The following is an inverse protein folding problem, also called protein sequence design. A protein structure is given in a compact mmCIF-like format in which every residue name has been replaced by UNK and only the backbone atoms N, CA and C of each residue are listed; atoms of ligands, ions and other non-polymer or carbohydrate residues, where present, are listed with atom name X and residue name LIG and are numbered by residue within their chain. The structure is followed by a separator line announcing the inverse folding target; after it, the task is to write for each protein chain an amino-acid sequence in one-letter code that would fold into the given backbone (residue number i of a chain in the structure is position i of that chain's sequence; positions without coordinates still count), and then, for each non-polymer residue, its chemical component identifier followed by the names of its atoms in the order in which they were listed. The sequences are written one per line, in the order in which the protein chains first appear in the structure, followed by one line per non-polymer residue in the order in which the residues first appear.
data_IF_873609346405
#
_entry.id   IF_873609346405
#
_cell.length_a   1.000
_cell.length_b   1.000
_cell.length_c   1.000
_cell.angle_alpha   90.00
_cell.angle_beta   90.00
_cell.angle_gamma   90.00
#
_symmetry.space_group_name_H-M   'P 1'
#
loop_
_entity.id
_entity.type
_entity.pdbx_description
1 polymer ?
#
# COMPACT_ATOMS: atom_id res chain seq x y z
N UNK A 1 -34.97 -7.41 -9.87
CA UNK A 1 -33.48 -7.25 -9.81
C UNK A 1 -33.50 -5.51 -10.11
N UNK A 2 -32.78 -4.95 -9.58
CA UNK A 2 -32.43 -3.33 -9.27
C UNK A 2 -31.04 -3.97 -10.31
N UNK A 3 -30.59 -2.49 -10.72
CA UNK A 3 -30.05 -2.18 -12.14
C UNK A 3 -29.13 -1.25 -11.51
N UNK A 4 -27.68 -1.84 -11.48
CA UNK A 4 -26.38 -0.35 -11.20
C UNK A 4 -25.61 -0.28 -11.85
N UNK A 5 -25.01 0.97 -13.05
CA UNK A 5 -24.17 1.14 -13.89
C UNK A 5 -22.90 1.58 -13.13
N UNK A 6 -22.16 1.39 -13.26
CA UNK A 6 -20.59 1.76 -12.46
C UNK A 6 -19.75 1.71 -13.95
N UNK A 7 -19.44 3.13 -13.71
CA UNK A 7 -18.35 3.93 -14.89
C UNK A 7 -17.13 3.98 -14.46
N UNK A 8 -16.17 2.98 -15.24
CA UNK A 8 -14.43 2.76 -15.33
C UNK A 8 -13.89 1.56 -14.50
N UNK A 9 -13.35 0.82 -15.41
CA UNK A 9 -13.23 -0.84 -14.70
C UNK A 9 -11.71 -0.43 -14.18
N UNK A 10 -11.03 0.97 -13.13
CA UNK A 10 -10.00 0.73 -12.65
C UNK A 10 -10.46 -0.27 -11.25
N UNK A 11 -9.42 -0.85 -10.42
CA UNK A 11 -9.59 -1.60 -9.18
C UNK A 11 -10.83 -1.01 -8.26
N UNK A 12 -10.92 0.03 -8.44
CA UNK A 12 -12.38 0.75 -7.24
C UNK A 12 -13.43 0.28 -8.17
N UNK A 13 -13.76 0.64 -9.64
CA UNK A 13 -14.83 0.18 -9.90
C UNK A 13 -15.32 -0.82 -10.04
N UNK A 14 -13.97 -2.08 -10.54
CA UNK A 14 -14.05 -3.80 -10.28
C UNK A 14 -14.88 -4.21 -8.71
N UNK A 15 -13.86 -3.40 -7.84
CA UNK A 15 -14.49 -3.66 -6.66
C UNK A 15 -15.74 -3.23 -6.10
N UNK A 16 -16.38 -2.29 -6.39
CA UNK A 16 -17.78 -1.80 -6.10
C UNK A 16 -18.90 -2.53 -6.71
N UNK A 17 -18.35 -2.96 -8.34
CA UNK A 17 -19.12 -4.04 -8.91
C UNK A 17 -19.67 -5.20 -8.80
N UNK A 18 -18.71 -5.54 -7.91
CA UNK A 18 -18.21 -6.71 -7.20
C UNK A 18 -19.29 -7.10 -5.66
N UNK A 19 -19.34 -5.98 -5.36
CA UNK A 19 -19.61 -5.29 -3.81
C UNK A 19 -21.23 -5.33 -3.94
N UNK A 20 -21.51 -4.52 -5.21
CA UNK A 20 -23.10 -4.64 -5.99
C UNK A 20 -23.38 -5.76 -6.53
N UNK A 21 -23.06 -6.20 -6.70
CA UNK A 21 -23.42 -7.89 -7.31
C UNK A 21 -23.50 -8.78 -6.28
N UNK A 22 -22.70 -8.60 -5.33
CA UNK A 22 -23.27 -9.66 -4.26
C UNK A 22 -24.07 -9.50 -2.78
N UNK A 23 -24.54 -7.66 -3.22
CA UNK A 23 -25.89 -7.31 -3.02
C UNK A 23 -27.28 -7.87 -3.53
N UNK A 24 -26.99 -8.05 -4.50
CA UNK A 24 -28.17 -8.26 -5.81
C UNK A 24 -28.28 -8.03 -6.64
N UNK A 25 -27.34 -6.95 -7.17
CA UNK A 25 -27.69 -6.00 -8.26
C UNK A 25 -27.74 -6.46 -9.86
N UNK A 26 -27.99 -6.25 -10.53
CA UNK A 26 -27.60 -6.25 -11.83
C UNK A 26 -26.74 -5.29 -12.17
N UNK A 27 -25.44 -5.66 -12.38
CA UNK A 27 -24.17 -4.40 -12.41
C UNK A 27 -23.59 -4.81 -13.78
N UNK A 28 -24.05 -3.38 -14.42
CA UNK A 28 -23.55 -3.35 -15.72
C UNK A 28 -21.95 -2.43 -15.52
N UNK A 29 -20.81 -2.68 -16.07
CA UNK A 29 -19.65 -1.77 -16.16
C UNK A 29 -19.67 -0.72 -17.37
N UNK A 30 -19.27 0.64 -17.57
CA UNK A 30 -18.59 0.99 -18.70
C UNK A 30 -17.67 1.62 -18.59
N UNK A 31 -16.69 1.19 -19.52
CA UNK A 31 -15.13 1.72 -19.79
C UNK A 31 -14.91 2.09 -20.80
N UNK A 32 -14.11 3.55 -21.09
CA UNK A 32 -14.11 3.97 -22.16
C UNK A 32 -13.11 3.82 -23.02
N UNK A 33 -11.53 2.55 -22.96
CA UNK A 33 -10.80 2.34 -22.97
C UNK A 33 -10.90 0.86 -23.36
N UNK A 34 -10.22 -0.01 -24.32
CA UNK A 34 -10.24 -1.31 -24.56
C UNK A 34 -10.01 -2.46 -23.59
N UNK A 35 -8.88 -1.92 -22.85
CA UNK A 35 -8.49 -3.02 -21.69
C UNK A 35 -9.25 -2.27 -20.31
N UNK A 36 -9.62 -3.54 -19.46
CA UNK A 36 -9.90 -3.19 -18.22
C UNK A 36 -8.97 -2.66 -17.14
N UNK A 37 -8.76 -2.20 -16.00
CA UNK A 37 -7.99 -2.06 -15.00
C UNK A 37 -7.62 -0.36 -14.83
N UNK A 38 -7.85 0.16 -15.42
CA UNK A 38 -7.48 1.69 -15.33
C UNK A 38 -6.28 2.00 -15.52
N UNK A 39 -5.67 2.85 -14.22
CA UNK A 39 -4.53 2.56 -14.00
C UNK A 39 -3.29 1.64 -13.75
N UNK A 40 -4.15 0.10 -13.44
CA UNK A 40 -3.71 -1.04 -13.32
C UNK A 40 -4.01 -1.93 -14.93
N UNK A 41 -4.12 -1.03 -15.91
CA UNK A 41 -3.81 -1.65 -17.08
C UNK A 41 -2.55 -1.93 -17.71
N UNK A 42 -2.80 -3.17 -18.43
CA UNK A 42 -1.34 -2.87 -19.44
C UNK A 42 -1.33 -2.39 -20.88
N UNK A 43 0.04 -1.88 -20.74
CA UNK A 43 0.38 -1.66 -22.19
C UNK A 43 0.77 -2.31 -23.03
N UNK A 44 0.70 -2.40 -24.38
CA UNK A 44 1.23 -3.35 -25.21
C UNK A 44 2.00 -2.15 -26.56
N UNK A 45 3.40 -2.58 -26.32
CA UNK A 45 4.29 -2.19 -27.54
C UNK A 45 5.31 -2.95 -27.95
N UNK A 46 5.32 -2.93 -29.52
CA UNK A 46 6.54 -3.81 -29.84
C UNK A 46 6.69 -4.89 -29.63
N UNK A 47 5.55 -5.99 -28.77
CA UNK A 47 5.57 -7.09 -28.93
C UNK A 47 5.75 -7.18 -27.27
N UNK A 48 5.76 -6.12 -26.76
CA UNK A 48 6.48 -6.07 -24.92
C UNK A 48 4.79 -5.80 -24.46
N UNK A 49 4.61 -6.30 -23.38
CA UNK A 49 3.92 -5.91 -22.48
C UNK A 49 4.44 -4.92 -20.84
N UNK A 50 3.43 -3.99 -20.71
CA UNK A 50 4.32 -3.07 -19.69
C UNK A 50 3.06 -2.76 -18.56
N UNK A 51 3.44 -3.01 -17.33
CA UNK A 51 2.58 -2.76 -16.34
C UNK A 51 2.47 -1.14 -16.12
N UNK A 52 0.80 -0.63 -16.42
CA UNK A 52 0.90 1.06 -16.33
C UNK A 52 1.12 1.83 -15.49
N UNK A 53 1.39 1.17 -14.20
CA UNK A 53 1.09 1.39 -13.02
C UNK A 53 1.51 0.46 -11.76
N UNK A 54 0.50 0.38 -10.47
CA UNK A 54 0.97 0.15 -9.21
C UNK A 54 1.12 -1.97 -9.41
N UNK A 55 2.84 -2.25 -9.12
CA UNK A 55 2.82 -3.56 -9.55
C UNK A 55 3.29 -3.45 -7.75
N UNK A 56 3.17 -3.18 -6.77
CA UNK A 56 3.17 -3.51 -5.26
C UNK A 56 2.33 -3.65 -5.12
N UNK A 57 1.71 -4.70 -3.85
CA UNK A 57 0.51 -5.42 -3.27
C UNK A 57 1.17 -5.75 -2.04
N UNK A 58 0.75 -4.37 -1.09
CA UNK A 58 0.72 -4.64 0.68
C UNK A 58 -0.07 -5.11 1.26
N UNK A 59 -1.47 -5.30 1.30
CA UNK A 59 -2.72 -5.53 1.47
C UNK A 59 -3.81 -6.77 0.79
N UNK A 60 -2.94 -8.14 0.69
CA UNK A 60 -3.65 -9.01 -0.11
C UNK A 60 -4.85 -9.32 0.07
N UNK A 61 -5.32 -8.92 1.52
CA UNK A 61 -6.15 -9.30 2.32
C UNK A 61 -7.56 -8.78 1.50
N UNK A 62 -7.26 -7.27 1.08
CA UNK A 62 -8.42 -6.88 0.32
C UNK A 62 -8.73 -7.30 -0.75
N UNK A 63 -8.12 -7.76 -1.41
CA UNK A 63 -8.40 -8.82 -2.67
C UNK A 63 -9.55 -9.65 -2.07
N UNK A 64 -8.67 -10.66 -1.14
CA UNK A 64 -9.51 -12.56 -0.90
C UNK A 64 -10.68 -11.49 -0.80
N UNK A 65 -11.22 -10.38 0.40
CA UNK A 65 -12.33 -10.51 0.42
C UNK A 65 -12.91 -10.31 -0.33
N UNK A 66 -13.20 -9.44 -1.46
CA UNK A 66 -13.81 -9.63 -2.68
C UNK A 66 -14.06 -10.78 -3.41
N UNK A 67 -13.56 -11.92 -3.31
CA UNK A 67 -14.23 -13.23 -3.63
C UNK A 67 -14.54 -13.84 -3.09
N UNK A 68 -14.23 -13.84 -1.33
CA UNK A 68 -15.11 -14.10 -0.36
C UNK A 68 -16.53 -13.96 -0.17
N UNK A 69 -16.91 -12.72 -0.55
CA UNK A 69 -18.34 -12.07 -0.93
C UNK A 69 -19.08 -13.62 -1.72
N UNK A 70 -18.29 -14.10 -2.74
CA UNK A 70 -19.06 -15.27 -3.54
C UNK A 70 -18.61 -16.68 -2.96
N UNK A 71 -18.09 -16.65 -1.81
CA UNK A 71 -17.34 -18.02 -1.76
C UNK A 71 -16.67 -18.58 -2.14
N UNK A 72 -15.37 -17.55 -2.98
CA UNK A 72 -14.27 -17.95 -3.77
C UNK A 72 -12.90 -18.16 -3.30
N UNK A 73 -12.59 -18.31 -3.70
CA UNK A 73 -10.63 -18.26 -3.36
C UNK A 73 -10.22 -17.40 -4.44
N UNK A 74 -9.46 -16.48 -4.08
CA UNK A 74 -8.98 -15.24 -4.88
C UNK A 74 -7.75 -16.22 -5.85
N UNK A 75 -7.11 -17.48 -4.95
CA UNK A 75 -5.81 -18.34 -5.64
C UNK A 75 -6.64 -19.04 -6.96
N UNK A 76 -7.85 -19.10 -7.25
CA UNK A 76 -8.26 -19.85 -7.95
C UNK A 76 -8.30 -18.67 -9.15
N UNK A 77 -7.95 -17.69 -9.21
CA UNK A 77 -8.15 -16.33 -10.27
C UNK A 77 -6.94 -15.99 -10.83
N UNK A 78 -5.90 -15.86 -9.50
CA UNK A 78 -4.69 -14.87 -9.78
C UNK A 78 -3.74 -15.88 -8.47
N UNK A 79 -2.48 -15.55 -8.71
CA UNK A 79 -1.49 -15.73 -7.90
C UNK A 79 -0.38 -14.51 -7.33
N UNK A 80 -0.34 -14.64 -6.18
CA UNK A 80 0.32 -13.45 -5.59
C UNK A 80 1.86 -14.33 -5.41
N UNK A 81 2.95 -13.57 -5.48
CA UNK A 81 4.42 -14.14 -5.38
C UNK A 81 4.50 -12.94 -4.58
N UNK A 82 5.29 -13.66 -3.29
CA UNK A 82 6.10 -12.77 -2.27
C UNK A 82 7.24 -12.68 -2.26
N UNK A 83 7.52 -11.01 -2.12
CA UNK A 83 8.82 -10.34 -2.51
C UNK A 83 10.21 -10.45 -1.75
N UNK A 84 10.98 -10.68 -1.67
CA UNK A 84 12.11 -10.84 -0.63
C UNK A 84 13.57 -10.46 -1.45
N UNK A 85 14.24 -9.52 -0.79
CA UNK A 85 13.50 -8.37 0.07
C UNK A 85 12.88 -7.58 -0.76
N UNK A 86 11.89 -6.89 0.05
CA UNK A 86 10.80 -5.76 -0.31
C UNK A 86 11.22 -4.95 -1.31
N UNK A 87 12.13 -4.14 -0.88
CA UNK A 87 13.11 -3.11 -1.78
C UNK A 87 14.39 -3.62 -1.10
N UNK A 88 15.26 -2.90 -2.38
CA UNK A 88 16.95 -3.02 -2.39
C UNK A 88 17.41 -1.51 -2.34
N UNK A 89 17.86 -0.92 -1.37
CA UNK A 89 18.11 0.39 -1.68
C UNK A 89 19.96 0.54 -1.85
N UNK A 90 20.45 0.90 -3.06
CA UNK A 90 21.77 1.25 -3.14
C UNK A 90 22.10 2.98 -2.73
N UNK A 91 22.86 3.00 -2.31
CA UNK A 91 23.57 4.24 -1.77
C UNK A 91 24.72 4.78 -2.28
N UNK A 92 24.92 5.93 -2.97
CA UNK A 92 26.21 6.98 -4.10
C UNK A 92 27.79 6.19 -3.28
N UNK A 93 27.73 5.76 -1.99
CA UNK A 93 28.95 5.09 -1.72
C UNK A 93 29.14 3.97 -1.73
N UNK A 94 27.85 3.43 -2.48
CA UNK A 94 27.85 2.17 -3.04
C UNK A 94 27.12 0.72 -2.19
N UNK A 95 27.13 1.24 -0.89
CA UNK A 95 26.77 0.12 0.48
C UNK A 95 24.91 0.09 -0.07
N UNK A 96 24.68 -0.88 0.76
CA UNK A 96 23.10 -1.09 0.30
C UNK A 96 22.28 -1.58 1.53
N UNK A 97 21.21 -1.34 1.48
CA UNK A 97 20.14 -1.99 2.58
C UNK A 97 18.74 -2.38 1.94
N UNK A 98 18.64 -3.57 2.42
CA UNK A 98 17.40 -4.83 1.89
C UNK A 98 16.69 -4.81 3.25
N UNK A 99 15.80 -4.06 2.29
CA UNK A 99 14.41 -3.54 3.23
C UNK A 99 13.43 -4.75 3.28
N UNK A 100 12.75 -5.21 4.17
CA UNK A 100 11.36 -6.45 4.43
C UNK A 100 11.78 -7.69 4.00
N UNK A 101 12.30 -7.90 5.36
CA UNK A 101 12.26 -9.21 5.79
C UNK A 101 11.96 -9.90 7.15
N UNK A 102 12.18 -11.03 7.83
CA UNK A 102 12.07 -10.91 9.75
C UNK A 102 12.49 -9.62 9.94
N UNK A 103 11.95 -9.53 11.04
CA UNK A 103 12.06 -8.53 12.18
C UNK A 103 13.61 -8.49 12.63
N UNK A 104 14.12 -9.90 13.12
CA UNK A 104 15.08 -10.41 13.58
C UNK A 104 16.37 -10.30 12.67
N UNK A 105 15.60 -10.40 11.34
CA UNK A 105 16.95 -9.60 10.03
C UNK A 105 16.96 -8.62 10.11
N UNK A 106 15.72 -7.74 10.16
CA UNK A 106 15.78 -6.28 10.01
C UNK A 106 16.97 -5.47 11.24
N UNK A 107 17.13 -6.17 12.20
CA UNK A 107 17.27 -5.41 13.60
C UNK A 107 18.92 -6.04 13.03
N UNK A 108 19.43 -7.25 13.35
CA UNK A 108 20.96 -7.72 13.08
C UNK A 108 21.23 -6.91 11.56
N UNK A 109 20.62 -6.20 10.81
CA UNK A 109 21.18 -5.70 9.55
C UNK A 109 21.29 -4.17 10.03
N UNK A 110 20.63 -3.75 10.25
CA UNK A 110 20.50 -2.38 11.55
C UNK A 110 21.56 -1.73 12.15
N UNK A 111 22.39 -3.61 13.33
CA UNK A 111 23.08 -3.16 14.10
C UNK A 111 24.65 -3.30 13.32
N UNK A 112 24.48 -4.42 12.52
CA UNK A 112 25.85 -4.48 11.81
C UNK A 112 26.39 -3.23 11.25
N UNK A 113 25.23 -2.78 10.12
CA UNK A 113 26.05 -1.81 9.05
C UNK A 113 25.48 -0.33 9.59
N UNK A 114 24.70 -0.29 10.80
CA UNK A 114 24.77 1.33 11.46
C UNK A 114 24.80 1.39 13.08
N UNK A 115 23.67 1.01 13.66
CA UNK A 115 24.44 1.63 14.97
C UNK A 115 22.94 0.45 15.68
N UNK A 116 23.49 0.20 16.93
CA UNK A 116 22.31 -0.25 17.83
C UNK A 116 21.16 0.53 18.09
N UNK A 117 21.46 1.96 18.38
CA UNK A 117 20.37 2.74 18.59
C UNK A 117 19.66 3.48 17.66
N UNK A 118 20.23 2.88 16.13
CA UNK A 118 19.02 3.05 15.18
C UNK A 118 18.29 1.58 15.17
N UNK A 119 18.69 0.46 15.97
CA UNK A 119 18.03 -0.89 15.56
C UNK A 119 16.90 -0.34 17.13
N UNK A 120 17.35 0.17 17.96
CA UNK A 120 16.06 0.84 18.86
C UNK A 120 15.10 1.52 18.20
N UNK A 121 15.37 2.40 17.64
CA UNK A 121 15.02 3.35 16.89
C UNK A 121 13.75 2.84 15.33
N UNK A 122 14.24 1.80 14.83
CA UNK A 122 13.32 1.43 14.12
C UNK A 122 11.75 0.55 15.12
N UNK A 123 12.83 -0.13 15.87
CA UNK A 123 11.32 -0.76 16.50
C UNK A 123 10.53 0.12 17.40
N UNK A 124 10.81 1.74 17.47
CA UNK A 124 10.03 2.83 18.21
C UNK A 124 9.23 3.32 16.97
N UNK A 125 10.04 3.67 15.61
CA UNK A 125 9.46 3.88 14.52
C UNK A 125 8.07 2.68 14.09
N UNK A 126 8.33 1.76 13.84
CA UNK A 126 7.34 0.06 13.48
C UNK A 126 6.06 0.65 14.63
N UNK A 127 6.36 0.61 15.74
CA UNK A 127 5.29 0.96 16.76
C UNK A 127 4.76 2.14 16.20
N UNK A 128 5.01 2.99 16.21
CA UNK A 128 4.84 4.13 15.83
C UNK A 128 3.43 4.67 14.69
N UNK A 129 4.38 3.44 13.13
CA UNK A 129 3.58 3.34 12.20
C UNK A 129 2.58 2.29 12.49
N UNK A 130 2.45 1.50 13.19
CA UNK A 130 1.15 0.48 13.90
C UNK A 130 -0.02 1.69 14.22
N UNK A 131 0.49 2.57 15.27
CA UNK A 131 -0.46 3.38 15.64
C UNK A 131 -1.17 4.28 14.28
N UNK A 132 -0.32 4.51 13.70
CA UNK A 132 -0.67 5.58 12.43
C UNK A 132 -1.87 4.53 12.26
N UNK A 133 -1.63 3.15 11.86
CA UNK A 133 -2.27 2.14 11.01
C UNK A 133 -3.55 2.16 11.57
N UNK A 134 -3.55 1.90 13.17
CA UNK A 134 -5.19 1.69 13.99
C UNK A 134 -5.46 3.01 13.71
N UNK A 135 -5.12 3.77 13.82
CA UNK A 135 -5.97 5.35 13.71
C UNK A 135 -6.35 5.64 11.98
N UNK A 136 -5.57 6.30 11.23
CA UNK A 136 -6.05 6.43 9.86
C UNK A 136 -6.71 5.39 9.12
N UNK A 137 -6.30 3.93 9.08
CA UNK A 137 -7.06 3.20 8.30
C UNK A 137 -8.07 2.24 9.07
N UNK A 138 -7.55 1.61 10.22
CA UNK A 138 -8.78 0.87 10.59
C UNK A 138 -9.77 2.00 11.58
N UNK A 139 -9.53 3.20 11.78
CA UNK A 139 -10.72 3.69 12.55
C UNK A 139 -11.22 4.96 11.38
N UNK A 140 -10.74 5.25 10.66
CA UNK A 140 -11.01 6.65 9.71
C UNK A 140 -10.98 6.21 7.94
N UNK A 141 -10.59 5.05 7.82
CA UNK A 141 -10.96 4.92 6.48
C UNK A 141 -12.35 4.74 5.64
N UNK A 142 -13.30 4.82 6.08
CA UNK A 142 -14.80 4.59 6.56
C UNK A 142 -15.77 5.32 6.28
N UNK A 143 -15.06 6.68 6.81
CA UNK A 143 -15.80 7.59 7.39
C UNK A 143 -15.12 8.72 6.08
N UNK A 144 -16.65 9.06 5.00
CA UNK A 144 -16.55 9.91 4.30
C UNK A 144 -16.05 11.70 4.59
N UNK A 145 -14.65 12.21 4.86
CA UNK A 145 -14.27 13.16 5.21
C UNK A 145 -14.78 14.37 4.45
N UNK A 146 -16.60 14.90 4.12
CA UNK A 146 -17.01 15.61 3.22
C UNK A 146 -17.03 17.01 3.54
N UNK A 147 -16.69 17.23 4.69
CA UNK A 147 -15.84 18.72 5.55
C UNK A 147 -15.30 18.77 6.08
N UNK A 148 -14.67 20.16 6.41
CA UNK A 148 -13.91 20.57 7.42
C UNK A 148 -14.38 20.06 8.67
N UNK A 149 -15.36 20.06 8.93
CA UNK A 149 -16.32 20.18 10.34
C UNK A 149 -16.51 18.80 10.97
N UNK A 150 -16.77 17.27 9.52
CA UNK A 150 -16.61 15.92 9.68
C UNK A 150 -15.40 15.36 10.34
N UNK A 151 -14.08 16.49 10.23
CA UNK A 151 -12.58 15.66 10.86
C UNK A 151 -12.77 16.52 12.16
N UNK A 152 -13.32 17.82 12.76
CA UNK A 152 -12.78 18.11 13.73
C UNK A 152 -12.99 16.80 15.17
N UNK A 153 -13.97 16.29 15.08
CA UNK A 153 -13.66 15.22 16.53
C UNK A 153 -12.67 14.16 16.29
N UNK A 154 -11.86 13.80 15.11
CA UNK A 154 -10.47 12.83 14.66
C UNK A 154 -9.11 14.36 15.39
N UNK A 155 -9.22 15.73 15.13
CA UNK A 155 -8.49 16.29 15.19
C UNK A 155 -7.27 15.70 16.59
N UNK A 156 -7.97 15.71 17.36
CA UNK A 156 -7.09 15.50 18.76
C UNK A 156 -6.03 13.76 18.66
N UNK A 157 -6.81 12.98 17.84
CA UNK A 157 -6.34 11.43 17.42
C UNK A 157 -4.93 11.75 16.07
N UNK A 158 -5.62 12.64 15.44
CA UNK A 158 -4.65 12.93 14.19
C UNK A 158 -3.31 13.70 14.48
N UNK A 159 -3.50 14.47 16.06
CA UNK A 159 -2.79 15.02 16.46
C UNK A 159 -1.37 14.45 17.21
N UNK A 160 -2.01 12.99 17.69
CA UNK A 160 -1.51 12.41 18.70
C UNK A 160 -0.53 11.25 17.51
N UNK A 161 -0.92 11.12 16.53
CA UNK A 161 -0.47 10.47 15.75
C UNK A 161 1.09 11.32 14.53
N UNK A 162 0.89 12.68 15.01
CA UNK A 162 1.44 13.80 14.57
C UNK A 162 1.31 14.12 12.75
N UNK A 163 0.20 13.86 12.02
CA UNK A 163 -0.31 13.71 10.91
C UNK A 163 0.50 15.00 10.10
N UNK A 164 0.91 15.73 11.04
CA UNK A 164 0.92 17.19 10.25
C UNK A 164 2.39 17.41 9.95
N UNK A 165 3.13 16.66 10.39
CA UNK A 165 4.92 16.42 10.15
C UNK A 165 4.78 15.47 8.82
N UNK A 166 6.38 15.51 7.97
CA UNK A 166 6.19 15.27 6.81
C UNK A 166 6.85 13.96 7.21
N UNK A 167 6.73 12.83 6.15
CA UNK A 167 7.16 11.28 6.39
C UNK A 167 8.95 11.17 6.76
N UNK A 168 9.63 12.17 6.14
CA UNK A 168 10.92 12.32 6.38
C UNK A 168 11.38 12.61 7.73
N UNK A 169 10.40 14.03 8.15
CA UNK A 169 10.81 14.53 9.89
C UNK A 169 10.45 13.42 10.67
N UNK A 170 9.54 13.01 10.18
CA UNK A 170 8.89 11.44 11.00
C UNK A 170 10.05 10.45 11.71
N UNK A 171 10.09 10.09 10.07
CA UNK A 171 11.31 8.90 10.62
C UNK A 171 12.65 9.57 11.42
N UNK A 172 13.22 10.60 10.92
CA UNK A 172 14.42 11.31 11.25
C UNK A 172 14.16 11.45 12.74
N UNK A 173 12.91 11.56 13.31
CA UNK A 173 12.90 11.25 14.84
C UNK A 173 13.13 10.11 15.44
N UNK A 174 12.96 9.44 14.75
CA UNK A 174 13.45 8.07 15.47
C UNK A 174 15.09 7.17 15.23
N UNK A 175 15.44 7.72 13.77
CA UNK A 175 16.88 7.56 13.46
C UNK A 175 17.42 8.11 13.05
N UNK A 176 19.11 8.07 13.03
CA UNK A 176 20.65 8.94 13.10
C UNK A 176 20.99 8.40 11.89
N UNK A 177 20.87 7.77 10.98
CA UNK A 177 22.03 7.31 10.04
C UNK A 177 21.24 7.70 9.11
N UNK A 178 21.85 8.83 7.84
CA UNK A 178 21.29 9.41 6.82
C UNK A 178 20.33 8.35 5.79
N UNK A 179 21.36 7.29 5.68
CA UNK A 179 21.16 6.28 4.51
C UNK A 179 19.75 5.40 4.75
N UNK A 180 19.70 5.29 6.48
CA UNK A 180 18.48 4.43 6.54
C UNK A 180 17.28 5.41 7.22
N UNK A 181 17.73 6.88 7.49
CA UNK A 181 16.19 7.36 7.12
C UNK A 181 15.95 7.63 5.65
N UNK A 182 16.45 7.72 4.74
CA UNK A 182 16.37 7.73 3.13
C UNK A 182 15.31 6.67 2.90
N UNK A 183 15.95 5.45 3.71
CA UNK A 183 15.81 4.54 2.60
C UNK A 183 14.31 3.68 3.85
N UNK A 184 14.07 4.54 5.12
CA UNK A 184 12.74 4.15 5.65
C UNK A 184 11.58 5.14 5.17
N UNK A 185 12.19 6.47 4.49
CA UNK A 185 11.13 7.69 4.12
C UNK A 185 10.71 7.17 2.99
N UNK A 186 11.10 6.33 2.25
CA UNK A 186 10.28 6.08 0.62
C UNK A 186 9.05 5.81 0.41
N UNK A 187 8.09 5.50 1.61
CA UNK A 187 6.91 4.63 0.93
C UNK A 187 5.79 5.90 0.47
N UNK A 188 5.62 7.29 0.73
CA UNK A 188 4.88 8.29 0.24
C UNK A 188 5.73 8.39 -1.57
N UNK A 189 7.30 7.54 -2.18
CA UNK A 189 7.31 7.63 -3.69
C UNK A 189 6.05 6.48 -4.13
N UNK A 190 5.58 5.62 -3.05
CA UNK A 190 5.06 4.33 -4.42
C UNK A 190 3.30 4.90 -4.59
N UNK A 191 3.40 6.01 -4.20
CA UNK A 191 1.48 6.72 -4.12
C UNK A 191 2.23 8.31 -5.20
N UNK A 192 3.11 8.55 -5.24
CA UNK A 192 3.51 9.34 -6.32
C UNK A 192 3.85 11.16 -5.10
N UNK A 193 4.08 10.05 -3.89
CA UNK A 193 4.28 11.96 -2.96
C UNK A 193 5.86 11.77 -3.14
N UNK A 194 6.11 13.09 -2.16
CA UNK A 194 7.41 13.58 -1.83
C UNK A 194 7.75 13.16 -0.51
N UNK A 195 8.43 12.23 0.13
CA UNK A 195 8.90 12.10 1.35
C UNK A 195 9.00 13.48 2.70
N UNK A 196 9.47 14.73 1.88
CA UNK A 196 9.83 15.98 2.46
C UNK A 196 8.98 16.73 3.01
N UNK A 197 7.66 16.16 2.45
CA UNK A 197 6.51 17.19 2.36
C UNK A 197 4.75 16.55 2.48
N UNK A 198 5.19 15.20 2.23
CA UNK A 198 3.91 14.63 2.29
C UNK A 198 3.77 14.08 3.74
N UNK A 199 2.33 13.75 4.42
CA UNK A 199 1.91 13.64 5.98
C UNK A 199 2.58 12.26 6.23
N UNK A 200 3.12 12.19 7.44
CA UNK A 200 3.27 11.11 8.35
C UNK A 200 2.43 10.14 8.30
N UNK A 201 1.04 10.25 7.68
CA UNK A 201 0.16 9.32 7.74
C UNK A 201 0.85 7.92 7.08
N UNK A 202 1.20 8.57 6.02
CA UNK A 202 1.71 7.10 4.83
C UNK A 202 2.88 6.18 5.62
N UNK A 203 3.70 6.46 6.78
CA UNK A 203 3.85 5.67 7.58
C UNK A 203 3.29 4.66 7.67
N UNK A 204 1.63 4.50 7.66
CA UNK A 204 1.05 3.42 7.88
C UNK A 204 1.29 2.08 7.03
N UNK A 205 1.70 2.16 5.37
CA UNK A 205 2.52 1.42 4.84
C UNK A 205 3.52 0.70 5.48
N UNK A 206 4.27 1.03 5.55
CA UNK A 206 5.29 0.27 6.60
C UNK A 206 5.06 -0.80 7.75
N UNK A 207 4.18 0.04 8.24
CA UNK A 207 2.91 -1.60 9.18
C UNK A 207 2.36 -2.18 8.51
N UNK A 208 1.96 -1.93 7.36
CA UNK A 208 1.05 -2.81 6.05
C UNK A 208 2.62 -3.66 5.46
N UNK A 209 3.56 -3.35 4.94
CA UNK A 209 4.39 -4.24 4.62
C UNK A 209 5.08 -4.94 5.79
N UNK A 210 5.24 -4.59 7.07
CA UNK A 210 5.89 -5.42 7.94
C UNK A 210 4.76 -6.35 8.10
N UNK A 211 3.19 -6.29 8.56
CA UNK A 211 2.34 -7.54 8.55
C UNK A 211 2.15 -8.25 7.43
N UNK A 212 1.84 -8.28 6.43
CA UNK A 212 1.15 -8.48 5.45
C UNK A 212 2.23 -8.92 4.50
N UNK A 213 3.18 -8.21 4.27
CA UNK A 213 4.25 -8.77 3.44
C UNK A 213 4.07 -7.36 2.06
N UNK A 214 5.30 -7.96 1.09
CA UNK A 214 4.89 -7.37 -0.07
C UNK A 214 4.83 -8.51 -1.35
N UNK A 215 4.01 -8.00 -2.03
CA UNK A 215 3.78 -9.00 -3.29
C UNK A 215 3.64 -8.36 -4.88
N UNK A 216 3.94 -9.36 -5.42
CA UNK A 216 3.72 -8.88 -6.80
C UNK A 216 2.76 -10.64 -7.83
N UNK A 217 1.71 -9.11 -8.82
CA UNK A 217 1.17 -10.40 -8.99
C UNK A 217 1.46 -11.45 -10.41
N UNK A 218 1.49 -12.70 -9.95
CA UNK A 218 2.43 -13.24 -11.04
C UNK A 218 1.60 -12.88 -12.85
N UNK A 219 2.37 -12.27 -13.82
CA UNK A 219 1.67 -11.84 -14.83
C UNK A 219 1.32 -10.90 -14.58
N UNK A 220 2.23 -10.01 -13.73
CA UNK A 220 1.56 -8.40 -13.74
C UNK A 220 0.38 -7.97 -12.98
N UNK A 221 -0.11 -6.71 -12.72
CA UNK A 221 -1.01 -6.44 -12.89
C UNK A 221 -2.28 -7.22 -12.85
N UNK A 222 -2.09 -7.13 -14.24
CA UNK A 222 -2.99 -7.69 -15.65
C UNK A 222 -4.15 -9.16 -15.36
N UNK A 223 -2.65 -9.98 -14.38
CA UNK A 223 -3.23 -11.35 -13.70
C UNK A 223 -4.25 -11.00 -12.88
N UNK A 224 -4.47 -9.73 -11.89
CA UNK A 224 -5.54 -9.69 -10.85
C UNK A 224 -6.42 -9.11 -11.17
N UNK A 225 -6.32 -8.40 -12.57
CA UNK A 225 -7.65 -7.42 -13.01
C UNK A 225 -7.84 -8.43 -13.98
N UNK A 226 -7.69 -9.17 -14.53
CA UNK A 226 -8.52 -10.47 -14.86
C UNK A 226 -9.08 -11.62 -13.93
N UNK A 227 -9.23 -11.52 -12.81
CA UNK A 227 -9.59 -12.41 -11.65
C UNK A 227 -10.91 -11.76 -11.37
N UNK A 228 -11.20 -10.15 -11.88
CA UNK A 228 -12.35 -9.50 -11.50
C UNK A 228 -13.06 -9.85 -12.33
N UNK A 229 -13.13 -9.98 -13.53
CA UNK A 229 -13.98 -10.18 -14.65
C UNK A 229 -14.53 -11.70 -14.58
#
# INVERSE_FOLDING_TARGET
MEKAIVIGSGFGGLSIACRLRAMGYEVTILEKLDNLGGRARTLYHGGFEYDAGPTVITAPYLLNEIFELFNKDSRDYFNLLKVKPFYRFVFSDKSHFDYGSSLKSMLHQIRSNYSQEDAYGYIKLLKHSKRIFDTAYLKLSDYPFESLQSMLPYVPELMRIKFYQSVHKSVQSFLKSNNLIKALSMHPLLVGGNPYTTTSIYLLIQYLEWKWGVYYGDGGTRAIVKGFK
#
